data_IF_717928554347
#
_entry.id   IF_717928554347
#
_cell.length_a   1.000
_cell.length_b   1.000
_cell.length_c   1.000
_cell.angle_alpha   90.00
_cell.angle_beta   90.00
_cell.angle_gamma   90.00
#
_symmetry.space_group_name_H-M   'P 1'
#
loop_
_entity.id
_entity.type
_entity.pdbx_description
1 polymer ?
#
# COMPACT_ATOMS: atom_id res chain seq x y z
N UNK A 1 11.64 -4.86 2.70
CA UNK A 1 10.81 -4.91 4.01
C UNK A 1 9.88 -4.37 3.51
N UNK A 2 8.66 -5.09 3.63
CA UNK A 2 7.10 -4.34 3.37
C UNK A 2 6.57 -3.63 3.89
N UNK A 3 5.36 -2.75 4.17
CA UNK A 3 4.83 -2.20 5.21
C UNK A 3 4.07 -1.32 4.71
N UNK A 4 2.92 -1.55 5.67
CA UNK A 4 1.27 -1.19 5.23
C UNK A 4 1.20 -0.15 5.83
N UNK A 5 0.76 1.30 5.54
CA UNK A 5 0.62 2.73 6.38
C UNK A 5 -0.79 2.98 6.04
N UNK A 6 -1.43 3.23 7.52
CA UNK A 6 -2.71 3.41 6.90
C UNK A 6 -3.03 4.96 7.05
N UNK A 7 -3.57 5.27 6.04
CA UNK A 7 -4.65 6.62 5.93
C UNK A 7 -4.52 7.36 7.04
N UNK A 8 -5.03 6.88 8.12
CA UNK A 8 -5.20 7.44 10.04
C UNK A 8 -3.59 8.03 10.34
N UNK A 9 -2.59 7.49 9.82
CA UNK A 9 -1.44 7.26 10.30
C UNK A 9 -0.36 8.06 9.36
N UNK A 10 -0.71 8.19 8.22
CA UNK A 10 0.07 8.77 7.14
C UNK A 10 1.45 10.46 7.80
N UNK A 11 0.23 11.18 8.05
CA UNK A 11 0.60 12.41 8.77
C UNK A 11 1.59 12.32 9.65
N UNK A 12 1.78 11.12 9.86
CA UNK A 12 2.32 11.14 11.31
C UNK A 12 4.00 10.14 10.80
N UNK A 13 3.84 9.22 10.13
CA UNK A 13 4.63 8.26 9.20
C UNK A 13 5.42 8.97 7.95
N UNK A 14 4.95 9.72 7.42
CA UNK A 14 5.57 9.47 6.03
C UNK A 14 6.04 11.80 6.01
N UNK A 15 7.02 11.46 5.37
CA UNK A 15 7.72 12.92 5.39
C UNK A 15 7.47 14.03 4.04
N UNK A 16 6.98 13.01 3.14
CA UNK A 16 6.28 13.51 2.04
C UNK A 16 4.67 13.37 1.75
N UNK A 17 3.78 14.53 0.62
CA UNK A 17 2.63 14.39 0.90
C UNK A 17 2.29 13.91 -0.64
N UNK A 18 1.26 13.58 -0.30
CA UNK A 18 0.44 12.63 -1.79
C UNK A 18 -0.42 13.47 -2.01
N UNK A 19 -0.26 14.07 -3.45
CA UNK A 19 -1.25 15.04 -3.94
C UNK A 19 -2.11 14.07 -5.27
N UNK A 20 -3.63 14.43 -4.97
CA UNK A 20 -4.23 13.99 -5.74
C UNK A 20 -4.13 12.72 -5.69
N UNK A 21 -4.45 11.95 -4.20
CA UNK A 21 -3.90 10.14 -3.88
C UNK A 21 -5.85 9.59 -4.44
N UNK A 22 -5.06 8.55 -5.64
CA UNK A 22 -6.33 7.85 -5.64
C UNK A 22 -5.82 6.49 -5.80
N UNK A 23 -6.64 5.43 -5.80
CA UNK A 23 -6.12 4.13 -5.61
C UNK A 23 -5.52 3.86 -6.64
N UNK A 24 -4.33 2.96 -6.56
CA UNK A 24 -3.28 2.51 -8.40
C UNK A 24 -3.95 1.69 -9.09
N UNK A 25 -5.05 0.71 -8.60
CA UNK A 25 -5.51 -0.73 -8.89
C UNK A 25 -7.07 0.20 -9.00
N UNK A 26 -7.65 0.91 -8.17
CA UNK A 26 -9.30 1.18 -9.06
C UNK A 26 -9.78 2.65 -9.47
N UNK A 27 -8.64 3.67 -9.27
CA UNK A 27 -8.61 4.81 -9.32
C UNK A 27 -9.84 5.72 -8.21
N UNK A 28 -10.25 5.11 -7.44
CA UNK A 28 -10.67 5.48 -6.26
C UNK A 28 -10.45 6.43 -5.22
N UNK A 29 -10.98 7.46 -5.10
CA UNK A 29 -10.91 8.94 -4.19
C UNK A 29 -10.45 9.03 -2.61
N UNK A 30 -11.33 7.79 -2.31
CA UNK A 30 -11.28 7.14 -0.89
C UNK A 30 -10.50 6.25 0.06
N UNK A 31 -10.34 7.15 1.39
CA UNK A 31 -9.57 6.59 2.34
C UNK A 31 -8.22 5.52 1.53
N UNK A 32 -7.68 6.08 1.44
CA UNK A 32 -6.17 5.66 0.54
C UNK A 32 -4.96 5.44 1.66
N UNK A 33 -4.68 3.78 1.90
CA UNK A 33 -3.52 3.69 2.37
C UNK A 33 -2.45 3.70 1.58
N UNK A 34 -0.87 3.51 2.08
CA UNK A 34 -0.10 3.54 1.37
C UNK A 34 0.99 1.69 1.69
N UNK A 35 1.14 0.93 0.86
CA UNK A 35 2.24 -0.17 0.74
C UNK A 35 3.47 0.17 0.28
N UNK A 36 4.44 0.23 1.41
CA UNK A 36 5.42 0.87 0.93
C UNK A 36 6.79 -0.77 0.48
N UNK A 37 6.99 -0.97 -0.40
CA UNK A 37 8.15 -2.26 -0.81
C UNK A 37 9.63 -1.76 -0.95
N UNK A 38 10.27 -2.05 -0.45
CA UNK A 38 11.54 -1.84 -0.41
C UNK A 38 12.50 -2.71 0.16
N UNK A 39 13.74 -2.94 -0.65
CA UNK A 39 15.28 -3.51 -0.24
C UNK A 39 15.42 -3.24 1.00
N UNK A 40 16.10 -4.11 1.50
CA UNK A 40 16.51 -4.01 2.94
C UNK A 40 17.68 -3.01 2.73
N UNK A 41 17.90 -2.05 3.75
CA UNK A 41 18.92 -1.29 3.95
C UNK A 41 18.97 -0.27 3.07
N UNK A 42 18.03 -0.12 1.85
CA UNK A 42 17.73 0.74 0.48
C UNK A 42 16.70 1.32 0.81
N UNK A 43 17.06 3.26 -0.40
CA UNK A 43 16.58 3.90 -0.05
C UNK A 43 15.26 4.08 -1.26
N UNK A 44 15.73 2.93 -2.32
CA UNK A 44 15.05 2.50 -3.60
C UNK A 44 14.03 1.70 -3.36
N UNK A 45 12.97 1.87 -3.92
CA UNK A 45 11.56 0.78 -4.17
C UNK A 45 10.03 1.10 -4.58
N UNK A 46 9.42 0.87 -4.24
CA UNK A 46 7.64 1.17 -4.91
C UNK A 46 6.73 1.80 -3.81
N UNK A 47 6.37 3.09 -3.96
CA UNK A 47 5.10 3.29 -2.71
C UNK A 47 3.72 3.19 -3.54
N UNK A 48 2.70 2.31 -3.40
CA UNK A 48 1.62 2.54 -4.14
C UNK A 48 0.61 2.91 -3.51
N UNK A 49 0.05 3.60 -3.64
CA UNK A 49 -1.44 4.13 -3.14
C UNK A 49 -2.61 3.03 -3.41
N UNK A 50 -3.27 2.40 -2.04
CA UNK A 50 -4.22 1.38 -1.95
C UNK A 50 -5.56 1.74 -1.52
N UNK A 51 -6.53 1.34 -2.01
CA UNK A 51 -8.23 1.49 -0.87
C UNK A 51 -8.24 0.55 -0.05
N UNK A 52 -8.90 0.55 0.76
CA UNK A 52 -9.38 -0.46 1.99
C UNK A 52 -9.63 -2.01 0.82
N UNK A 53 -10.28 -1.54 -0.09
CA UNK A 53 -10.97 -2.71 -1.38
C UNK A 53 -10.10 -4.07 -2.10
N UNK A 54 -9.19 -3.00 -2.23
CA UNK A 54 -8.16 -3.53 -3.30
C UNK A 54 -6.79 -4.48 -2.94
N UNK A 55 -6.88 -3.52 -1.32
CA UNK A 55 -5.78 -3.59 -0.09
C UNK A 55 -6.24 -5.32 0.03
N UNK A 56 -8.02 -5.68 0.67
CA UNK A 56 -8.35 -6.83 0.55
C UNK A 56 -7.94 -7.71 -0.36
N UNK A 57 -8.24 -7.72 -1.67
CA UNK A 57 -8.23 -8.11 -2.69
C UNK A 57 -6.70 -8.80 -2.97
N UNK A 58 -6.01 -8.01 -2.63
CA UNK A 58 -4.22 -8.26 -2.79
C UNK A 58 -4.22 -8.85 -1.74
N UNK A 59 -4.63 -8.93 -0.60
CA UNK A 59 -4.50 -10.45 0.50
C UNK A 59 -5.05 -11.96 0.33
N UNK A 60 -5.78 -11.51 -0.26
CA UNK A 60 -6.72 -12.52 -0.63
C UNK A 60 -6.02 -13.27 -2.11
N UNK A 61 -5.27 -12.69 -3.06
CA UNK A 61 -4.49 -12.95 -3.80
C UNK A 61 -3.15 -13.86 -3.52
N UNK A 62 -2.75 -13.00 -2.40
CA UNK A 62 -1.51 -13.59 -1.67
C UNK A 62 -1.94 -15.14 -0.89
N UNK A 63 -2.91 -14.90 -0.05
CA UNK A 63 -3.42 -16.07 0.30
C UNK A 63 -4.00 -17.61 -0.35
N UNK A 64 -4.17 -17.07 -1.76
CA UNK A 64 -4.58 -18.10 -2.94
C UNK A 64 -3.12 -18.63 -3.31
N UNK A 65 -1.59 -17.47 -3.86
CA UNK A 65 -0.77 -18.00 -4.06
C UNK A 65 0.17 -18.90 -2.82
N UNK A 66 -0.11 -18.59 -1.67
CA UNK A 66 0.53 -19.19 -0.18
C UNK A 66 -0.95 -20.61 -0.13
N UNK A 67 -1.17 -20.84 -0.52
CA UNK A 67 -2.34 -22.10 -0.46
C UNK A 67 -1.82 -23.20 -0.82
N UNK A 68 -1.02 -23.38 -1.87
CA UNK A 68 -0.22 -24.42 -2.21
C UNK A 68 1.29 -25.53 -1.45
N UNK A 69 0.55 -25.29 -0.13
CA UNK A 69 0.76 -26.37 0.66
C UNK A 69 0.09 -27.36 1.56
#
# INVERSE_FOLDING_TARGET
>A
MIKLIKNSELKKTITYQFYGIRCNCCNSTNNVNVLEIRAENSSGGTIIDICDKCLIELKEQIEKLGGDE
#
